data_IF_372711336050
#
_entry.id   IF_372711336050
#
_cell.length_a   1.000
_cell.length_b   1.000
_cell.length_c   1.000
_cell.angle_alpha   90.00
_cell.angle_beta   90.00
_cell.angle_gamma   90.00
#
_symmetry.space_group_name_H-M   'P 1'
#
loop_
_entity.id
_entity.type
_entity.pdbx_description
1 polymer ?
#
# COMPACT_ATOMS: atom_id res chain seq x y z
N UNK A 1 21.80 -11.46 4.34
CA UNK A 1 21.94 -10.03 5.12
C UNK A 1 22.69 -11.22 6.70
N UNK A 2 23.80 -10.38 7.34
CA UNK A 2 23.74 -11.06 8.40
C UNK A 2 23.28 -10.85 9.84
N UNK A 3 21.97 -11.48 10.07
CA UNK A 3 21.15 -11.11 11.56
C UNK A 3 21.97 -11.22 12.41
N UNK A 4 21.92 -9.97 13.32
CA UNK A 4 22.69 -9.62 14.61
C UNK A 4 22.78 -10.33 15.64
N UNK A 5 21.63 -10.98 15.38
CA UNK A 5 21.79 -12.79 16.67
C UNK A 5 22.05 -13.60 16.02
N UNK A 6 22.78 -13.88 14.69
CA UNK A 6 23.30 -14.85 13.96
C UNK A 6 24.62 -15.79 14.60
N UNK A 7 24.77 -14.90 15.74
CA UNK A 7 26.06 -15.86 16.79
C UNK A 7 25.45 -17.11 17.50
N UNK A 8 24.24 -17.52 17.57
CA UNK A 8 23.89 -18.07 18.16
C UNK A 8 22.77 -19.39 17.42
N UNK A 9 22.62 -19.35 16.70
CA UNK A 9 21.91 -20.39 15.90
C UNK A 9 22.48 -20.93 14.72
N UNK A 10 23.21 -21.85 14.47
CA UNK A 10 24.12 -22.21 13.23
C UNK A 10 22.88 -22.44 12.08
N UNK A 11 23.46 -21.70 10.98
CA UNK A 11 22.55 -22.13 9.94
C UNK A 11 22.14 -23.72 9.40
N UNK A 12 23.02 -24.54 10.20
CA UNK A 12 22.91 -26.23 9.91
C UNK A 12 21.87 -26.10 10.82
N UNK A 13 21.10 -25.86 12.48
CA UNK A 13 20.34 -26.57 12.82
C UNK A 13 19.27 -26.08 12.18
N UNK A 14 19.03 -25.16 11.68
CA UNK A 14 18.01 -24.28 11.16
C UNK A 14 17.18 -25.19 9.91
N UNK A 15 18.35 -25.41 9.06
CA UNK A 15 18.36 -26.55 7.72
C UNK A 15 17.73 -28.18 8.68
N UNK A 16 17.93 -28.17 9.50
CA UNK A 16 17.78 -29.53 10.17
C UNK A 16 16.30 -29.61 10.68
N UNK A 17 15.98 -28.71 10.83
CA UNK A 17 14.61 -28.39 11.43
C UNK A 17 13.43 -28.22 10.40
N UNK A 18 13.92 -27.41 9.55
CA UNK A 18 13.20 -27.73 8.18
C UNK A 18 13.35 -28.90 7.40
N UNK A 19 14.15 -29.39 7.50
CA UNK A 19 14.77 -31.21 6.84
C UNK A 19 14.01 -32.01 7.22
N UNK A 20 13.15 -31.74 8.88
CA UNK A 20 12.57 -33.14 10.11
C UNK A 20 10.95 -32.12 9.64
N UNK A 21 10.65 -31.28 8.80
CA UNK A 21 9.35 -31.00 8.50
C UNK A 21 8.25 -30.01 9.60
N UNK A 22 9.07 -29.46 10.61
CA UNK A 22 8.63 -28.64 11.15
C UNK A 22 8.63 -27.14 11.31
N UNK A 23 7.49 -26.89 10.01
CA UNK A 23 7.14 -25.64 9.16
C UNK A 23 6.64 -24.90 10.68
N UNK A 24 6.81 -24.68 11.56
CA UNK A 24 6.51 -24.12 13.13
C UNK A 24 8.04 -23.79 13.58
N UNK A 25 8.72 -22.38 13.37
CA UNK A 25 10.09 -21.41 14.04
C UNK A 25 9.06 -20.63 15.26
N UNK A 26 9.25 -21.10 16.26
CA UNK A 26 8.90 -20.62 17.29
C UNK A 26 9.94 -19.43 17.58
N UNK A 27 9.91 -18.00 16.95
CA UNK A 27 11.12 -17.37 17.96
C UNK A 27 10.77 -16.96 19.83
N UNK A 28 11.59 -16.42 20.52
CA UNK A 28 11.83 -16.22 21.59
C UNK A 28 11.44 -14.88 21.44
N UNK A 29 10.72 -14.34 22.52
CA UNK A 29 10.00 -12.91 22.26
C UNK A 29 11.07 -11.86 22.42
N UNK A 30 12.09 -12.59 23.03
CA UNK A 30 13.42 -10.98 22.92
C UNK A 30 13.94 -11.04 21.60
N UNK A 31 14.17 -12.18 21.18
CA UNK A 31 14.37 -11.97 19.36
C UNK A 31 13.45 -11.76 18.30
N UNK A 32 12.44 -11.40 19.04
CA UNK A 32 11.01 -11.21 17.85
C UNK A 32 11.37 -9.81 18.29
N UNK A 33 11.55 -9.26 19.26
CA UNK A 33 11.85 -7.32 19.30
C UNK A 33 12.82 -6.76 18.39
N UNK A 34 13.70 -7.68 18.96
CA UNK A 34 14.97 -7.36 17.47
C UNK A 34 14.94 -7.56 16.27
N UNK A 35 14.47 -8.25 15.74
CA UNK A 35 14.54 -8.48 14.93
C UNK A 35 13.17 -7.88 13.89
N UNK A 36 11.87 -7.52 14.43
CA UNK A 36 10.98 -6.57 14.26
C UNK A 36 11.63 -5.68 13.84
N UNK A 37 12.55 -4.89 15.25
CA UNK A 37 13.00 -3.50 14.71
C UNK A 37 14.14 -3.44 13.64
N UNK A 38 14.58 -4.39 13.02
CA UNK A 38 15.52 -4.48 11.88
C UNK A 38 14.48 -4.61 10.40
N UNK A 39 13.50 -5.50 10.91
CA UNK A 39 12.49 -5.49 9.83
C UNK A 39 12.01 -4.19 9.39
N UNK A 40 11.90 -3.30 10.04
CA UNK A 40 11.16 -2.45 10.02
C UNK A 40 11.80 -0.70 9.08
N UNK A 41 13.01 -1.18 9.69
CA UNK A 41 14.55 -0.21 9.26
C UNK A 41 14.67 -0.49 7.92
N UNK A 42 14.53 -1.80 7.61
CA UNK A 42 14.89 -2.47 6.21
C UNK A 42 13.63 -2.60 5.40
N UNK A 43 12.91 -2.63 5.38
CA UNK A 43 11.59 -2.25 5.27
C UNK A 43 11.02 -0.96 5.07
N UNK A 44 11.36 -0.23 5.76
CA UNK A 44 10.94 1.36 5.27
C UNK A 44 12.33 1.70 4.44
N UNK A 45 13.54 0.98 4.41
CA UNK A 45 14.26 1.60 3.07
C UNK A 45 13.69 1.24 2.10
N UNK A 46 13.08 -0.39 1.61
CA UNK A 46 13.36 -0.84 0.65
C UNK A 46 11.55 0.14 0.24
N UNK A 47 11.06 0.30 1.09
CA UNK A 47 9.43 1.32 0.67
C UNK A 47 10.05 2.46 0.08
N UNK A 48 10.86 3.22 0.25
CA UNK A 48 11.45 4.77 -0.18
C UNK A 48 11.71 4.27 -2.15
N UNK A 49 12.24 3.02 -2.25
CA UNK A 49 11.92 2.75 -3.51
C UNK A 49 11.00 2.23 -4.31
N UNK A 50 10.51 0.90 -3.53
CA UNK A 50 9.08 0.71 -4.02
C UNK A 50 7.90 1.86 -3.87
N UNK A 51 7.94 2.96 -3.68
CA UNK A 51 7.07 3.94 -3.22
C UNK A 51 7.38 4.68 -4.20
N UNK A 52 8.04 5.07 -4.92
CA UNK A 52 8.19 5.82 -5.77
C UNK A 52 7.73 5.33 -7.24
N UNK A 53 7.83 3.96 -7.33
CA UNK A 53 7.38 3.32 -8.75
C UNK A 53 5.83 3.10 -8.17
N UNK A 54 5.16 2.99 -7.42
CA UNK A 54 3.65 2.85 -7.04
C UNK A 54 3.17 4.05 -7.86
N UNK A 55 4.07 5.49 -7.66
CA UNK A 55 3.25 6.56 -7.57
C UNK A 55 3.44 7.04 -8.93
N UNK A 56 4.73 6.55 -9.79
CA UNK A 56 4.84 6.44 -11.24
C UNK A 56 3.25 5.48 -11.81
N UNK A 57 3.27 4.95 -11.30
CA UNK A 57 2.27 3.99 -11.76
C UNK A 57 0.64 4.18 -11.68
N UNK A 58 0.05 4.89 -10.53
CA UNK A 58 -0.68 5.16 -10.06
C UNK A 58 -0.56 6.88 -11.30
N UNK A 59 0.36 7.14 -11.76
CA UNK A 59 0.35 8.72 -12.68
C UNK A 59 -0.20 7.97 -14.15
N UNK A 60 0.37 7.13 -14.60
CA UNK A 60 0.39 5.92 -15.73
C UNK A 60 -1.41 5.83 -15.57
N UNK A 61 -1.84 5.02 -14.48
CA UNK A 61 -3.28 4.88 -14.66
C UNK A 61 -3.95 5.73 -14.64
N UNK A 62 -4.20 6.94 -14.16
CA UNK A 62 -4.81 8.04 -14.29
C UNK A 62 -4.50 8.42 -15.29
N UNK A 63 -3.74 8.73 -16.26
CA UNK A 63 -3.61 9.08 -17.76
C UNK A 63 -4.23 8.36 -18.18
N UNK A 64 -4.06 7.00 -18.48
CA UNK A 64 -5.19 6.00 -19.09
C UNK A 64 -6.73 6.42 -18.89
N UNK A 65 -6.89 6.90 -17.60
CA UNK A 65 -8.25 6.59 -17.39
C UNK A 65 -8.55 8.81 -18.07
N UNK A 66 -7.61 9.60 -17.76
CA UNK A 66 -8.18 10.92 -18.59
C UNK A 66 -8.35 10.54 -20.08
N UNK A 67 -7.68 10.00 -20.53
CA UNK A 67 -8.12 9.52 -22.32
C UNK A 67 -9.42 8.94 -22.49
N UNK A 68 -9.85 8.09 -21.52
CA UNK A 68 -11.06 7.34 -21.62
C UNK A 68 -12.16 8.23 -21.56
N UNK A 69 -12.19 9.15 -20.50
CA UNK A 69 -13.58 9.84 -20.05
C UNK A 69 -13.26 11.21 -21.08
N UNK A 70 -14.55 11.16 -21.69
CA UNK A 70 -15.04 12.62 -22.36
C UNK A 70 -14.88 13.71 -21.34
N UNK A 71 -14.40 15.41 -22.08
CA UNK A 71 -14.17 16.26 -21.37
C UNK A 71 -15.90 16.76 -21.13
N UNK A 72 -16.16 15.94 -19.62
CA UNK A 72 -17.48 16.94 -19.38
C UNK A 72 -17.82 17.34 -18.05
N UNK A 73 -18.37 17.59 -17.07
CA UNK A 73 -18.39 17.89 -15.57
C UNK A 73 -17.75 16.67 -14.76
N UNK A 74 -17.60 15.66 -15.07
CA UNK A 74 -17.42 14.37 -14.68
C UNK A 74 -16.50 14.10 -14.49
N UNK A 75 -15.54 14.34 -15.41
CA UNK A 75 -13.90 14.26 -15.26
C UNK A 75 -13.30 15.32 -13.97
N UNK A 76 -13.84 16.73 -14.14
CA UNK A 76 -13.59 17.22 -12.51
C UNK A 76 -14.07 16.61 -11.89
N UNK A 77 -15.19 16.28 -11.08
CA UNK A 77 -15.23 15.36 -10.21
C UNK A 77 -14.71 14.09 -9.88
N UNK A 78 -14.48 13.81 -10.82
CA UNK A 78 -13.50 12.17 -10.77
C UNK A 78 -12.11 13.09 -10.36
N UNK A 79 -11.52 13.80 -11.17
CA UNK A 79 -9.96 13.92 -10.93
C UNK A 79 -9.88 14.80 -9.28
N UNK A 80 -10.98 15.16 -8.82
CA UNK A 80 -10.87 15.85 -7.48
C UNK A 80 -10.94 14.55 -6.35
N UNK A 81 -11.73 13.62 -6.66
CA UNK A 81 -11.57 12.03 -5.62
C UNK A 81 -10.74 11.62 -6.08
N UNK A 82 -10.01 11.15 -7.05
CA UNK A 82 -9.03 10.51 -7.41
C UNK A 82 -7.59 10.90 -6.82
N UNK A 83 -7.49 12.83 -7.16
CA UNK A 83 -6.23 13.22 -6.71
C UNK A 83 -6.28 13.12 -5.10
N UNK A 84 -7.48 13.08 -4.42
CA UNK A 84 -6.79 12.70 -2.77
C UNK A 84 -6.42 11.27 -2.54
N UNK A 85 -6.59 10.33 -3.32
CA UNK A 85 -5.24 8.90 -3.49
C UNK A 85 -4.13 9.01 -3.98
N UNK A 86 -3.55 10.02 -4.79
CA UNK A 86 -2.82 10.30 -4.60
C UNK A 86 -1.87 11.30 -3.50
N UNK A 87 -3.00 12.59 -3.73
CA UNK A 87 -2.12 13.29 -1.72
C UNK A 87 -1.62 12.43 -0.78
N UNK A 88 -2.77 11.34 -0.28
CA UNK A 88 -2.39 9.91 0.50
C UNK A 88 -1.48 9.17 0.33
N UNK A 89 -1.35 8.39 -1.24
CA UNK A 89 0.20 8.04 -0.95
C UNK A 89 1.30 8.67 -1.35
N UNK A 90 1.45 10.25 -1.70
CA UNK A 90 2.51 11.02 -1.43
C UNK A 90 3.15 11.33 -0.31
N UNK A 91 2.15 11.52 0.51
CA UNK A 91 2.28 11.75 2.41
C UNK A 91 3.14 10.54 2.62
N UNK A 92 2.27 9.16 2.26
CA UNK A 92 2.72 8.36 2.98
C UNK A 92 4.60 7.90 2.45
N UNK A 93 4.54 8.12 1.32
CA UNK A 93 5.69 8.25 0.57
C UNK A 93 6.90 9.36 1.20
N UNK A 94 6.53 10.36 1.89
CA UNK A 94 7.39 11.61 1.80
C UNK A 94 7.56 11.14 3.34
N UNK A 95 6.78 10.51 4.37
CA UNK A 95 6.66 10.19 5.55
C UNK A 95 8.05 9.16 5.57
N UNK A 96 8.12 7.94 4.79
CA UNK A 96 9.36 7.15 4.73
C UNK A 96 10.51 7.77 4.97
N UNK A 97 11.20 8.74 4.07
CA UNK A 97 12.28 9.65 4.68
C UNK A 97 12.55 9.84 6.31
N UNK A 98 11.49 9.99 6.70
CA UNK A 98 11.83 10.38 8.10
C UNK A 98 12.24 9.19 9.16
N UNK A 99 13.40 8.81 9.52
CA UNK A 99 14.16 7.90 10.64
C UNK A 99 13.27 7.61 11.66
N UNK A 100 12.76 9.03 12.48
CA UNK A 100 11.74 8.58 13.62
C UNK A 100 10.35 7.89 13.36
N UNK A 101 10.04 7.94 12.04
CA UNK A 101 8.78 7.34 11.32
C UNK A 101 8.94 6.12 11.69
N UNK A 102 10.00 5.77 11.41
CA UNK A 102 10.51 3.91 11.29
C UNK A 102 10.05 2.98 12.36
N UNK A 103 9.44 3.44 13.29
CA UNK A 103 8.91 2.64 14.72
C UNK A 103 7.59 2.27 13.91
N UNK A 104 7.12 3.30 13.16
CA UNK A 104 5.06 3.27 13.23
C UNK A 104 5.20 2.71 11.41
N UNK A 105 6.12 2.45 10.95
CA UNK A 105 6.22 1.81 9.65
C UNK A 105 5.48 0.84 9.06
N UNK A 106 4.42 -0.16 9.87
CA UNK A 106 3.86 -0.67 9.83
C UNK A 106 2.63 0.15 9.58
N UNK A 107 2.13 0.93 10.70
CA UNK A 107 0.64 1.59 10.78
C UNK A 107 0.22 2.35 10.03
N UNK A 108 1.27 3.12 9.39
CA UNK A 108 0.90 3.89 8.35
C UNK A 108 1.19 3.67 7.23
N UNK A 109 1.54 2.54 6.83
CA UNK A 109 1.89 2.14 5.39
C UNK A 109 0.61 0.90 5.12
N UNK A 110 -0.10 0.29 6.46
CA UNK A 110 -1.40 -0.09 6.31
C UNK A 110 -2.38 0.91 5.92
N UNK A 111 -2.36 2.14 6.95
CA UNK A 111 -3.48 2.99 6.88
C UNK A 111 -3.68 3.10 5.48
N UNK A 112 -2.34 3.87 5.09
CA UNK A 112 -2.75 4.47 4.04
C UNK A 112 -3.03 3.55 2.47
N UNK A 113 -2.40 2.16 2.52
CA UNK A 113 -2.87 1.44 1.90
C UNK A 113 -4.53 1.04 2.21
N UNK A 114 -4.90 0.61 2.82
CA UNK A 114 -6.34 0.54 3.44
C UNK A 114 -6.95 1.78 3.01
N UNK A 115 -6.29 2.87 3.28
CA UNK A 115 -7.45 4.21 3.02
C UNK A 115 -7.44 4.51 0.99
N UNK A 116 -6.07 4.22 0.33
CA UNK A 116 -6.05 3.97 -0.68
C UNK A 116 -7.25 3.40 -1.36
N UNK A 117 -7.10 2.11 -0.77
CA UNK A 117 -8.50 0.98 -1.34
C UNK A 117 -9.96 1.61 -1.37
N UNK A 118 -9.80 1.36 -0.22
CA UNK A 118 -11.56 2.26 0.24
C UNK A 118 -11.65 3.12 -0.83
N UNK A 119 -11.09 4.30 -0.61
CA UNK A 119 -11.26 5.49 -1.30
C UNK A 119 -11.85 4.99 -3.01
N UNK A 120 -10.98 3.72 -3.38
CA UNK A 120 -10.95 3.37 -5.35
C UNK A 120 -12.16 2.82 -4.93
N UNK A 121 -12.96 2.08 -4.29
CA UNK A 121 -13.88 1.27 -4.28
C UNK A 121 -15.54 2.30 -3.57
N UNK A 122 -15.16 3.33 -3.03
CA UNK A 122 -16.06 4.43 -3.19
C UNK A 122 -16.45 5.45 -4.48
N UNK A 123 -15.53 5.60 -4.88
CA UNK A 123 -15.04 6.39 -6.63
C UNK A 123 -16.48 5.24 -7.36
N UNK A 124 -16.30 4.29 -7.62
CA UNK A 124 -17.37 3.52 -8.67
C UNK A 124 -18.46 3.49 -8.26
N UNK A 125 -19.14 3.82 -7.31
CA UNK A 125 -20.68 4.03 -7.08
C UNK A 125 -20.81 5.37 -6.95
N UNK A 126 -20.12 6.39 -6.73
CA UNK A 126 -20.21 7.96 -6.35
C UNK A 126 -20.46 8.13 -8.14
N UNK A 127 -19.70 7.62 -9.06
CA UNK A 127 -19.71 8.43 -10.31
C UNK A 127 -20.25 7.41 -11.09
N UNK A 128 -20.82 6.53 -10.56
CA UNK A 128 -22.14 5.20 -11.46
C UNK A 128 -23.84 6.69 -11.11
N UNK A 129 -23.84 6.85 -9.52
CA UNK A 129 -24.85 6.66 -9.30
C UNK A 129 -25.41 8.23 -9.90
N UNK A 130 -24.12 9.10 -10.92
CA UNK A 130 -24.67 10.40 -11.24
C UNK A 130 -25.07 9.52 -13.38
N UNK A 131 -24.89 8.96 -13.08
CA UNK A 131 -25.09 8.00 -14.29
C UNK A 131 -26.67 7.90 -14.56
N UNK A 132 -27.35 7.53 -13.04
CA UNK A 132 -28.82 7.21 -12.86
C UNK A 132 -29.74 8.51 -12.79
N UNK A 133 -28.98 9.68 -11.95
CA UNK A 133 -30.02 10.23 -11.83
C UNK A 133 -29.85 11.60 -13.17
N UNK A 134 -29.13 11.45 -14.02
CA UNK A 134 -28.97 11.84 -15.53
C UNK A 134 -29.99 11.18 -16.66
N UNK A 135 -30.77 10.27 -16.18
CA UNK A 135 -31.33 9.90 -17.32
C UNK A 135 -33.23 9.30 -16.80
N UNK A 136 -33.71 10.82 -17.10
CA UNK A 136 -35.00 10.79 -17.17
C UNK A 136 -35.78 9.33 -17.70
N UNK A 137 -36.18 8.68 -17.03
CA UNK A 137 -36.96 7.98 -17.35
C UNK A 137 -37.42 7.86 -18.81
N UNK A 138 -36.99 7.00 -19.63
CA UNK A 138 -37.24 6.94 -20.98
C UNK A 138 -38.46 5.88 -20.54
N UNK A 139 -39.79 6.09 -20.76
CA UNK A 139 -40.93 5.17 -21.27
C UNK A 139 -40.78 3.88 -21.91
N UNK A 140 -40.84 2.99 -21.74
CA UNK A 140 -40.92 1.55 -22.53
C UNK A 140 -42.29 1.48 -22.61
N UNK A 141 -43.00 1.16 -24.22
CA UNK A 141 -44.41 0.46 -24.34
C UNK A 141 -44.48 -0.94 -23.73
#
# INVERSE_FOLDING_TARGET
MKLAGSKQISHEKVNELIAHGLNYVYFRKELELIYRQQYRDEAAYEFRFRGSIILVLYFVLSYGIFQTISIDEKLIHWLSLYAWVGVITIAVWLMSFSKPFNRFFDLYTTLGATSAVAISFVIIPVIGQDIDNVTPCCTWP
#
